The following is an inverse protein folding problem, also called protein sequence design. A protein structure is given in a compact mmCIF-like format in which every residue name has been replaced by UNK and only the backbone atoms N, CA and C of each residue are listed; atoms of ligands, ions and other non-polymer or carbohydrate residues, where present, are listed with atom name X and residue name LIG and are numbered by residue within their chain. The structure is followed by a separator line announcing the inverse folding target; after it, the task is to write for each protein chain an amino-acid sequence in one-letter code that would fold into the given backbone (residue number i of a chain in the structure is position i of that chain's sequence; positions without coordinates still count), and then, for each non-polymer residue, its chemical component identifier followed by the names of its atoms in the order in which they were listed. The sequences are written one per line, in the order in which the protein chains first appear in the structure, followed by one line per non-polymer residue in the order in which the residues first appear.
data_IF_895504944313
#
_entry.id   IF_895504944313
#
_cell.length_a   1.000
_cell.length_b   1.000
_cell.length_c   1.000
_cell.angle_alpha   90.00
_cell.angle_beta   90.00
_cell.angle_gamma   90.00
#
_symmetry.space_group_name_H-M   'P 1'
#
loop_
_entity.id
_entity.type
_entity.pdbx_description
1 polymer ?
#
# COMPACT_ATOMS: atom_id res chain seq x y z
N UNK A 1 -44.53 -28.81 -33.19
CA UNK A 1 -43.36 -28.68 -33.27
C UNK A 1 -42.99 -26.71 -32.81
N UNK A 2 -41.44 -26.98 -32.28
CA UNK A 2 -41.36 -26.01 -31.15
C UNK A 2 -40.96 -24.38 -31.90
N UNK A 3 -41.11 -23.14 -31.29
CA UNK A 3 -41.29 -21.94 -31.57
C UNK A 3 -39.48 -21.83 -31.89
N UNK A 4 -39.60 -22.13 -33.20
CA UNK A 4 -37.79 -21.47 -34.03
C UNK A 4 -37.84 -20.06 -33.74
N UNK A 5 -36.80 -19.92 -33.10
CA UNK A 5 -36.30 -18.49 -32.94
C UNK A 5 -36.55 -17.49 -34.16
N UNK A 6 -37.05 -16.17 -33.74
CA UNK A 6 -36.94 -15.37 -34.35
C UNK A 6 -35.32 -14.57 -34.90
N UNK A 7 -35.16 -15.02 -36.00
CA UNK A 7 -34.03 -14.43 -36.79
C UNK A 7 -34.23 -13.29 -36.96
N UNK A 8 -33.51 -11.96 -36.69
CA UNK A 8 -33.96 -10.70 -37.71
C UNK A 8 -32.41 -10.15 -38.39
N UNK A 9 -32.84 -9.97 -39.55
CA UNK A 9 -31.71 -9.41 -40.65
C UNK A 9 -31.41 -7.95 -40.33
N UNK A 10 -30.59 -7.43 -40.31
CA UNK A 10 -30.21 -6.08 -40.35
C UNK A 10 -28.92 -5.80 -41.37
N UNK A 11 -29.24 -4.55 -41.92
CA UNK A 11 -28.34 -4.21 -42.89
C UNK A 11 -27.67 -2.73 -42.28
N UNK A 12 -26.73 -3.08 -41.85
CA UNK A 12 -25.96 -2.16 -40.87
C UNK A 12 -25.78 -0.93 -42.05
N UNK A 13 -25.59 -0.89 -43.29
CA UNK A 13 -25.39 0.38 -44.46
C UNK A 13 -27.14 0.94 -43.93
N UNK A 14 -28.11 0.77 -43.61
CA UNK A 14 -29.19 1.28 -43.80
C UNK A 14 -29.72 1.76 -42.25
N UNK A 15 -28.41 1.55 -41.02
CA UNK A 15 -28.77 1.99 -39.85
C UNK A 15 -28.90 3.47 -39.57
N UNK A 16 -29.65 3.76 -38.84
CA UNK A 16 -29.74 5.56 -38.33
C UNK A 16 -28.65 5.95 -37.64
N UNK A 17 -27.86 6.98 -38.16
CA UNK A 17 -26.39 8.08 -37.71
C UNK A 17 -26.88 8.04 -36.40
N UNK A 18 -26.99 7.45 -35.44
CA UNK A 18 -27.17 7.96 -33.69
C UNK A 18 -25.91 6.86 -32.98
N UNK A 19 -25.39 7.14 -31.58
CA UNK A 19 -24.96 6.97 -30.74
C UNK A 19 -25.03 5.24 -30.81
N UNK A 20 -26.07 4.77 -30.35
CA UNK A 20 -27.14 3.16 -30.38
C UNK A 20 -26.67 2.13 -31.34
N UNK A 21 -26.17 2.90 -32.25
CA UNK A 21 -26.13 1.94 -33.85
C UNK A 21 -24.47 2.25 -33.97
N UNK A 22 -23.92 2.94 -33.28
CA UNK A 22 -22.56 3.36 -33.66
C UNK A 22 -21.57 1.88 -33.94
N UNK A 23 -21.88 1.28 -32.62
CA UNK A 23 -21.12 -0.12 -32.34
C UNK A 23 -21.24 -1.20 -33.81
N UNK A 24 -22.36 -1.16 -34.19
CA UNK A 24 -23.00 -2.30 -35.57
C UNK A 24 -22.16 -1.69 -36.61
N UNK A 25 -22.38 -0.14 -36.95
CA UNK A 25 -21.89 0.61 -37.91
C UNK A 25 -19.86 0.66 -37.71
N UNK A 26 -19.33 0.33 -36.65
CA UNK A 26 -18.25 0.61 -37.03
C UNK A 26 -17.72 -1.34 -37.30
N UNK A 27 -18.65 -1.71 -37.40
CA UNK A 27 -18.70 -3.66 -38.05
C UNK A 27 -18.83 -3.51 -39.49
N UNK A 28 -19.50 -2.49 -40.16
CA UNK A 28 -19.90 -1.85 -41.39
C UNK A 28 -18.37 -1.95 -42.32
N UNK A 29 -18.70 -1.81 -43.52
CA UNK A 29 -17.67 -1.39 -44.89
C UNK A 29 -17.47 -0.40 -45.35
N UNK A 30 -16.84 0.17 -45.81
CA UNK A 30 -16.51 1.27 -46.89
C UNK A 30 -16.50 2.39 -45.89
N UNK A 31 -17.41 3.22 -46.36
CA UNK A 31 -18.45 4.69 -46.09
C UNK A 31 -18.92 4.55 -44.58
N UNK A 32 -19.70 3.51 -44.08
CA UNK A 32 -20.56 3.36 -43.28
C UNK A 32 -19.28 3.35 -42.12
N UNK A 33 -18.33 2.78 -42.11
CA UNK A 33 -16.89 2.40 -40.93
C UNK A 33 -16.07 4.01 -40.84
N UNK A 34 -16.01 4.14 -41.96
CA UNK A 34 -15.21 5.74 -42.05
C UNK A 34 -15.84 6.20 -41.40
N UNK A 35 -17.41 6.49 -41.26
CA UNK A 35 -18.45 7.60 -40.61
C UNK A 35 -18.49 7.21 -39.02
N UNK A 36 -18.85 6.01 -38.87
CA UNK A 36 -18.54 5.66 -37.16
C UNK A 36 -17.35 5.19 -36.96
N UNK A 37 -15.87 5.55 -37.43
CA UNK A 37 -14.75 5.45 -36.96
C UNK A 37 -14.66 7.56 -36.96
N UNK A 38 -15.22 8.22 -37.54
CA UNK A 38 -15.16 9.89 -36.82
C UNK A 38 -16.22 10.11 -36.03
N UNK A 39 -17.29 9.21 -35.97
CA UNK A 39 -18.15 9.61 -35.10
C UNK A 39 -17.20 9.02 -33.35
N UNK A 40 -17.05 8.07 -33.76
CA UNK A 40 -16.31 7.30 -32.17
C UNK A 40 -15.30 8.66 -31.96
N UNK A 41 -14.28 8.92 -33.00
CA UNK A 41 -13.36 10.10 -32.74
C UNK A 41 -13.49 10.96 -32.28
N UNK A 42 -14.90 11.76 -32.84
CA UNK A 42 -15.41 12.91 -32.09
C UNK A 42 -16.12 12.73 -30.84
N UNK A 43 -16.24 11.69 -29.87
CA UNK A 43 -16.83 11.48 -28.94
C UNK A 43 -16.09 11.88 -27.78
N UNK A 44 -16.64 12.31 -26.76
CA UNK A 44 -15.92 13.16 -25.68
C UNK A 44 -15.00 12.11 -25.04
N UNK A 45 -13.63 12.58 -24.58
CA UNK A 45 -12.41 12.00 -23.55
C UNK A 45 -13.30 11.56 -22.30
N UNK A 46 -13.29 9.81 -22.22
CA UNK A 46 -14.13 9.40 -21.09
C UNK A 46 -15.47 9.42 -20.86
N UNK A 47 -16.17 9.62 -22.01
CA UNK A 47 -17.34 9.31 -22.83
C UNK A 47 -17.23 7.60 -22.59
N UNK A 48 -18.59 6.89 -21.69
CA UNK A 48 -18.61 5.23 -21.75
C UNK A 48 -18.35 4.78 -22.99
N UNK A 49 -19.17 4.79 -24.06
CA UNK A 49 -19.42 4.54 -24.89
C UNK A 49 -17.89 4.00 -25.88
N UNK A 50 -17.27 5.09 -25.62
CA UNK A 50 -15.65 5.82 -26.30
C UNK A 50 -14.63 4.71 -25.82
N UNK A 51 -14.68 5.00 -24.68
CA UNK A 51 -13.81 3.65 -23.59
C UNK A 51 -14.47 1.98 -24.04
N UNK A 52 -15.56 1.70 -24.01
CA UNK A 52 -15.79 0.38 -23.80
C UNK A 52 -15.44 -0.09 -25.37
N UNK A 53 -15.88 0.10 -26.74
CA UNK A 53 -15.31 0.17 -28.11
C UNK A 53 -13.98 -0.02 -28.28
N UNK A 54 -13.15 0.99 -27.75
CA UNK A 54 -12.02 1.07 -27.86
C UNK A 54 -11.43 -0.10 -27.34
N UNK A 55 -11.49 -0.76 -26.04
CA UNK A 55 -11.39 -1.82 -25.46
C UNK A 55 -11.31 -3.18 -26.44
N UNK A 56 -12.30 -3.27 -26.70
CA UNK A 56 -12.84 -4.40 -27.19
C UNK A 56 -12.39 -4.42 -29.00
N UNK A 57 -11.86 -3.17 -29.52
CA UNK A 57 -11.26 -3.01 -30.77
C UNK A 57 -9.32 -3.66 -30.56
N UNK A 58 -8.97 -2.98 -29.11
CA UNK A 58 -7.82 -3.58 -28.70
C UNK A 58 -7.64 -4.80 -28.65
N UNK A 59 -8.78 -5.39 -28.06
CA UNK A 59 -8.55 -6.90 -27.68
C UNK A 59 -8.90 -7.75 -28.56
N UNK A 60 -9.39 -7.18 -29.80
CA UNK A 60 -9.57 -7.75 -31.30
C UNK A 60 -8.35 -7.49 -32.38
N UNK A 61 -7.65 -6.58 -32.29
CA UNK A 61 -6.53 -6.07 -32.23
C UNK A 61 -5.02 -6.84 -31.73
N UNK A 62 -4.79 -7.61 -30.62
CA UNK A 62 -4.08 -8.19 -30.39
C UNK A 62 -4.36 -9.56 -31.03
N UNK A 63 -5.54 -10.28 -30.90
CA UNK A 63 -6.12 -11.39 -31.64
C UNK A 63 -5.31 -11.59 -32.92
N UNK A 64 -5.99 -10.31 -33.72
CA UNK A 64 -5.48 -10.21 -35.14
C UNK A 64 -4.18 -10.07 -35.64
N UNK A 65 -2.94 -9.58 -34.72
CA UNK A 65 -1.82 -9.53 -35.00
C UNK A 65 -1.18 -10.98 -35.20
N UNK A 66 -2.39 -11.88 -34.23
CA UNK A 66 -1.47 -13.33 -34.02
C UNK A 66 -2.02 -14.11 -34.96
N UNK A 67 -3.08 -14.01 -35.95
CA UNK A 67 -3.80 -14.22 -37.20
C UNK A 67 -2.49 -13.96 -38.89
N UNK A 68 -2.49 -15.32 -39.65
CA UNK A 68 -1.50 -14.36 -40.69
C UNK A 68 -2.78 -14.62 -41.53
N UNK A 69 -3.52 -14.19 -41.67
CA UNK A 69 -5.07 -14.10 -42.49
C UNK A 69 -5.66 -12.79 -42.10
N UNK A 70 -4.81 -11.80 -42.42
CA UNK A 70 -5.28 -10.57 -42.35
C UNK A 70 -5.83 -10.18 -43.66
N UNK A 71 -7.45 -9.75 -43.53
CA UNK A 71 -7.63 -8.68 -44.64
C UNK A 71 -7.41 -7.45 -45.05
N UNK A 72 -7.36 -6.64 -46.23
CA UNK A 72 -7.25 -5.20 -46.51
C UNK A 72 -8.17 -4.67 -45.41
N UNK A 73 -9.35 -5.08 -45.30
CA UNK A 73 -10.66 -4.73 -44.54
C UNK A 73 -9.90 -4.12 -42.74
N UNK A 74 -9.34 -5.35 -42.20
CA UNK A 74 -8.74 -5.58 -41.01
C UNK A 74 -7.29 -4.24 -40.94
N UNK A 75 -6.80 -4.58 -42.31
CA UNK A 75 -5.96 -3.80 -41.73
C UNK A 75 -6.05 -2.30 -42.05
N UNK A 76 -6.94 -1.73 -42.67
CA UNK A 76 -7.68 -0.08 -43.10
C UNK A 76 -8.34 0.27 -41.63
N UNK A 77 -8.89 -0.75 -40.49
CA UNK A 77 -9.87 -0.64 -39.60
C UNK A 77 -8.61 -0.08 -38.63
N UNK A 78 -7.41 -0.99 -38.42
CA UNK A 78 -6.60 -0.45 -37.85
C UNK A 78 -5.76 0.67 -37.82
N UNK A 79 -5.62 0.96 -39.01
CA UNK A 79 -4.64 1.89 -39.30
C UNK A 79 -5.50 3.27 -39.02
N UNK A 80 -6.93 3.19 -39.38
CA UNK A 80 -7.94 4.27 -38.85
C UNK A 80 -8.17 4.79 -37.44
N UNK A 81 -8.25 4.02 -36.85
CA UNK A 81 -8.53 3.77 -35.24
C UNK A 81 -7.04 3.79 -34.32
N UNK A 82 -5.98 4.03 -34.95
CA UNK A 82 -4.25 4.07 -34.59
C UNK A 82 -4.14 4.87 -33.45
N UNK A 83 -5.00 6.48 -33.96
CA UNK A 83 -4.43 7.58 -33.56
C UNK A 83 -5.17 7.59 -32.13
N UNK A 84 -7.00 7.53 -32.16
CA UNK A 84 -7.79 7.47 -31.31
C UNK A 84 -7.43 6.24 -30.16
N UNK A 85 -6.85 4.77 -30.33
CA UNK A 85 -6.37 4.31 -29.52
C UNK A 85 -5.14 4.18 -29.26
N UNK A 86 -3.95 4.95 -29.58
CA UNK A 86 -2.77 5.44 -29.53
C UNK A 86 -3.08 6.33 -28.00
N UNK A 87 -4.41 7.37 -28.04
CA UNK A 87 -4.03 8.12 -27.05
C UNK A 87 -5.03 7.97 -25.93
N UNK A 88 -6.38 7.00 -26.05
CA UNK A 88 -6.81 6.28 -24.90
C UNK A 88 -5.82 5.59 -24.50
N UNK A 89 -4.75 4.57 -24.90
CA UNK A 89 -3.97 4.01 -24.21
C UNK A 89 -3.05 5.03 -23.40
N UNK A 90 -2.36 5.70 -23.98
CA UNK A 90 -1.52 6.43 -22.91
C UNK A 90 -2.04 7.48 -21.76
N UNK A 91 -3.62 7.69 -22.14
CA UNK A 91 -4.16 8.50 -20.59
C UNK A 91 -4.37 7.06 -19.77
N UNK A 92 -5.24 6.17 -20.02
CA UNK A 92 -5.23 4.86 -19.35
C UNK A 92 -3.99 4.46 -18.79
N UNK A 93 -3.01 4.34 -19.36
CA UNK A 93 -1.73 3.84 -18.60
C UNK A 93 -1.25 4.99 -17.76
N UNK A 94 -1.43 6.32 -18.01
CA UNK A 94 -1.16 7.61 -16.67
C UNK A 94 -1.65 7.06 -15.77
N UNK A 95 -3.43 7.37 -15.88
CA UNK A 95 -3.85 7.36 -14.74
C UNK A 95 -3.92 6.08 -13.81
N UNK A 96 -3.47 5.00 -14.67
CA UNK A 96 -3.06 3.79 -13.70
C UNK A 96 -1.61 3.94 -12.84
N UNK A 97 -0.75 4.85 -13.48
CA UNK A 97 0.60 5.22 -12.67
C UNK A 97 0.35 6.04 -11.94
N UNK A 98 -0.70 7.07 -12.21
CA UNK A 98 -1.07 8.10 -11.03
C UNK A 98 -1.46 7.31 -9.96
N UNK A 99 -2.75 6.60 -9.91
CA UNK A 99 -3.54 5.36 -9.01
C UNK A 99 -1.90 4.67 -8.56
N UNK A 100 -1.38 3.79 -8.76
CA UNK A 100 -0.34 2.83 -8.33
C UNK A 100 0.48 3.77 -7.39
N UNK A 101 0.84 5.22 -7.95
CA UNK A 101 1.58 5.92 -6.96
C UNK A 101 0.68 6.62 -5.45
N UNK A 102 -0.72 6.43 -5.69
CA UNK A 102 -1.00 7.17 -4.74
C UNK A 102 -1.02 5.99 -3.91
N UNK A 103 -1.63 5.05 -4.45
CA UNK A 103 -1.77 3.60 -3.11
C UNK A 103 -0.70 3.26 -2.69
N UNK A 104 0.49 3.39 -3.44
CA UNK A 104 1.85 3.26 -2.99
C UNK A 104 2.10 4.17 -1.70
N UNK A 105 1.25 5.14 -1.74
CA UNK A 105 2.43 6.62 -0.89
C UNK A 105 1.62 6.22 0.46
N UNK A 106 -0.08 6.06 -0.14
CA UNK A 106 -0.98 5.87 1.22
C UNK A 106 -0.57 4.69 1.98
N UNK A 107 0.01 3.49 1.31
CA UNK A 107 -0.13 2.12 1.90
C UNK A 107 1.25 2.39 2.56
N UNK A 108 2.06 3.03 1.98
CA UNK A 108 3.54 3.24 2.64
C UNK A 108 3.33 4.48 3.80
N UNK A 109 2.75 4.93 3.78
CA UNK A 109 2.47 6.28 5.04
C UNK A 109 1.92 5.22 6.26
N UNK A 110 0.66 4.48 5.62
CA UNK A 110 0.28 3.49 6.70
C UNK A 110 1.36 2.84 7.61
N UNK A 111 1.99 1.86 6.74
CA UNK A 111 2.99 0.86 7.37
C UNK A 111 3.62 1.76 8.43
N UNK A 112 4.42 2.68 7.96
CA UNK A 112 5.44 3.63 8.43
C UNK A 112 4.98 4.31 9.57
N UNK A 113 3.51 4.48 9.77
CA UNK A 113 2.50 4.92 10.98
C UNK A 113 2.73 4.12 11.91
N UNK A 114 2.43 3.14 11.74
CA UNK A 114 2.18 1.76 12.71
C UNK A 114 3.15 1.44 13.12
N UNK A 115 4.17 1.17 12.18
CA UNK A 115 5.77 0.62 12.60
C UNK A 115 5.99 2.25 13.72
N UNK A 116 6.21 3.08 13.44
CA UNK A 116 6.40 4.13 14.04
C UNK A 116 6.20 4.11 15.90
N UNK A 117 4.52 3.94 15.71
CA UNK A 117 3.89 3.62 16.92
C UNK A 117 4.05 2.43 17.33
N UNK A 118 4.31 1.48 17.24
CA UNK A 118 4.64 0.14 17.77
C UNK A 118 5.83 0.14 18.61
N UNK A 119 7.08 0.74 17.51
CA UNK A 119 8.27 0.94 18.52
C UNK A 119 8.44 2.13 19.36
N UNK A 120 7.85 3.39 19.15
CA UNK A 120 7.64 4.12 20.28
C UNK A 120 6.96 3.96 21.30
N UNK A 121 5.97 2.85 21.49
CA UNK A 121 5.57 2.11 22.51
C UNK A 121 5.86 1.18 23.20
N UNK A 122 6.51 0.28 22.65
CA UNK A 122 7.56 -0.60 22.74
C UNK A 122 9.42 0.17 23.90
N UNK A 123 9.42 1.09 23.31
CA UNK A 123 10.60 1.92 23.75
C UNK A 123 10.32 2.83 25.04
N UNK A 124 9.01 3.46 24.86
CA UNK A 124 8.69 4.10 25.81
C UNK A 124 7.80 3.03 27.26
N UNK A 125 7.63 1.87 26.90
CA UNK A 125 6.89 0.76 28.05
C UNK A 125 8.20 0.50 28.66
N UNK A 126 9.53 -0.64 27.85
CA UNK A 126 10.32 -0.48 28.60
C UNK A 126 11.78 0.72 28.87
N UNK A 127 11.31 1.81 28.84
CA UNK A 127 11.67 2.84 29.86
C UNK A 127 11.00 3.35 30.56
N UNK A 128 9.98 3.21 30.64
CA UNK A 128 8.94 3.56 31.73
C UNK A 128 9.26 2.52 32.46
N UNK A 129 9.46 1.24 32.70
CA UNK A 129 9.71 -0.12 33.45
C UNK A 129 10.99 0.29 34.20
N UNK A 130 12.46 0.63 32.71
CA UNK A 130 13.54 0.64 34.05
C UNK A 130 13.28 1.82 35.21
N UNK A 131 12.64 3.11 34.51
CA UNK A 131 12.41 3.96 35.17
C UNK A 131 12.04 3.62 36.81
N UNK A 132 10.53 3.30 36.54
CA UNK A 132 9.78 2.26 37.84
C UNK A 132 10.89 1.65 38.79
N UNK A 133 11.41 0.66 38.34
CA UNK A 133 12.15 -0.21 38.57
C UNK A 133 13.08 0.12 39.34
N UNK A 134 14.41 1.22 38.94
CA UNK A 134 14.92 2.33 39.40
C UNK A 134 14.76 2.98 40.57
N UNK A 135 13.27 3.67 40.61
CA UNK A 135 12.59 4.05 41.90
C UNK A 135 12.22 3.14 42.86
N UNK A 136 11.96 1.94 42.44
CA UNK A 136 11.86 1.35 43.20
C UNK A 136 12.92 0.68 44.37
N UNK A 137 13.90 0.47 43.36
CA UNK A 137 15.32 0.30 44.12
C UNK A 137 15.72 1.16 44.99
N UNK A 138 15.43 2.53 44.51
CA UNK A 138 15.87 3.63 45.67
C UNK A 138 15.15 3.88 46.47
N UNK A 139 13.27 3.63 46.71
CA UNK A 139 12.91 3.47 48.00
C UNK A 139 13.44 2.50 48.76
N UNK A 140 13.59 1.39 48.44
CA UNK A 140 13.63 0.25 49.30
C UNK A 140 15.42 0.45 50.30
N UNK A 141 15.84 1.14 49.24
CA UNK A 141 17.44 1.29 49.71
C UNK A 141 16.69 2.63 50.80
N UNK A 142 16.16 3.34 50.55
CA UNK A 142 15.79 4.79 51.20
C UNK A 142 15.03 4.34 52.78
N UNK A 143 13.97 3.03 52.34
CA UNK A 143 13.40 2.64 53.58
C UNK A 143 14.19 1.79 54.11
N UNK A 144 15.71 1.48 53.82
CA UNK A 144 16.25 0.13 54.95
C UNK A 144 17.41 0.64 55.44
N UNK A 145 17.96 2.04 55.25
CA UNK A 145 19.24 2.28 55.38
C UNK A 145 18.92 4.02 55.20
N UNK A 146 17.94 4.69 55.18
CA UNK A 146 17.15 6.46 55.73
C UNK A 146 17.79 6.81 54.18
N UNK A 147 18.50 8.31 54.02
CA UNK A 147 18.52 9.23 53.38
C UNK A 147 18.93 8.45 52.51
N UNK A 148 19.13 7.85 51.07
CA UNK A 148 20.00 7.98 49.31
C UNK A 148 21.14 9.19 49.69
N UNK A 149 22.07 8.70 50.18
CA UNK A 149 23.34 9.52 49.90
C UNK A 149 23.90 9.58 48.69
N UNK A 150 25.12 9.92 48.49
CA UNK A 150 25.62 10.30 46.97
C UNK A 150 26.54 9.11 46.89
N UNK A 151 26.95 8.25 47.74
CA UNK A 151 27.30 6.47 47.83
C UNK A 151 26.20 5.71 47.77
N UNK A 152 25.03 5.60 48.71
CA UNK A 152 24.25 4.60 48.18
C UNK A 152 23.44 4.61 46.51
N UNK A 153 23.18 6.15 45.90
CA UNK A 153 22.92 6.10 44.82
C UNK A 153 23.79 5.64 43.79
N UNK A 154 24.51 5.68 43.96
CA UNK A 154 25.96 5.25 42.99
C UNK A 154 26.01 3.58 42.93
N UNK A 155 25.15 2.94 44.07
CA UNK A 155 24.94 1.28 43.99
C UNK A 155 23.59 1.37 43.22
N UNK A 156 22.82 2.21 42.83
CA UNK A 156 21.69 2.07 41.92
C UNK A 156 22.07 1.43 40.69
N UNK A 157 22.59 2.10 40.30
CA UNK A 157 23.57 2.10 38.58
C UNK A 157 23.96 -0.01 38.31
N UNK A 158 24.72 -0.52 38.69
CA UNK A 158 25.27 -1.72 39.44
C UNK A 158 24.17 -2.44 39.75
N UNK A 159 23.15 -2.11 40.31
CA UNK A 159 22.37 -3.00 41.01
C UNK A 159 20.88 -3.10 39.79
N UNK A 160 20.82 -2.12 39.04
CA UNK A 160 19.89 -2.36 37.17
C UNK A 160 20.46 -2.82 36.66
N UNK A 161 21.81 -3.04 36.35
CA UNK A 161 22.80 -4.07 35.70
C UNK A 161 22.62 -5.31 35.80
N UNK A 162 22.28 -5.94 37.73
CA UNK A 162 22.15 -7.25 37.31
C UNK A 162 21.11 -8.01 36.66
N UNK A 163 21.26 -9.35 36.51
CA UNK A 163 20.13 -9.82 36.06
C UNK A 163 19.29 -10.04 37.06
N UNK A 164 17.60 -10.22 36.72
CA UNK A 164 16.66 -9.56 37.40
C UNK A 164 16.36 -10.53 38.71
N UNK A 165 16.38 -12.10 38.24
CA UNK A 165 16.72 -12.81 39.43
C UNK A 165 17.86 -12.72 40.34
N UNK A 166 18.88 -12.17 40.22
CA UNK A 166 19.84 -11.73 41.32
C UNK A 166 19.61 -10.45 41.58
N UNK A 167 19.23 -9.69 40.71
CA UNK A 167 18.84 -8.58 41.75
C UNK A 167 17.85 -8.85 42.75
N UNK A 168 17.01 -9.33 42.21
CA UNK A 168 15.26 -9.75 43.63
C UNK A 168 16.15 -10.37 44.46
N UNK A 169 16.61 -11.25 44.30
CA UNK A 169 17.65 -11.78 45.76
C UNK A 169 18.35 -11.16 46.69
N UNK A 170 19.39 -10.01 45.73
CA UNK A 170 19.74 -9.23 46.97
C UNK A 170 18.55 -7.70 47.54
N UNK A 171 18.13 -7.83 46.67
CA UNK A 171 16.77 -6.96 47.04
C UNK A 171 15.90 -7.22 48.30
N UNK A 172 15.22 -8.91 47.97
CA UNK A 172 15.20 -9.21 49.54
C UNK A 172 15.66 -9.93 51.14
N UNK A 173 17.05 -9.75 50.02
CA UNK A 173 17.73 -9.89 51.54
C UNK A 173 18.30 -8.87 52.02
N UNK A 174 18.07 -7.59 51.65
CA UNK A 174 18.44 -6.05 52.05
C UNK A 174 17.83 -6.35 53.53
N UNK A 175 17.66 -6.78 54.20
CA UNK A 175 17.39 -6.63 55.64
C UNK A 175 18.39 -7.17 56.18
N UNK A 176 19.01 -8.35 55.73
CA UNK A 176 20.33 -8.67 56.16
C UNK A 176 21.40 -8.72 55.94
N UNK A 177 21.52 -7.47 54.94
CA UNK A 177 22.76 -6.39 54.48
C UNK A 177 23.26 -5.32 55.12
N UNK A 178 24.34 -4.84 55.52
CA UNK A 178 24.84 -3.68 56.03
C UNK A 178 24.73 -2.79 54.93
N UNK A 179 24.73 -1.70 55.33
CA UNK A 179 25.28 -0.37 54.86
C UNK A 179 26.70 -0.70 53.57
N UNK A 180 27.59 -1.14 54.90
CA UNK A 180 28.82 -1.09 54.07
C UNK A 180 29.29 -1.99 53.34
N UNK A 181 28.29 -3.53 53.86
CA UNK A 181 28.53 -4.54 52.54
C UNK A 181 28.26 -4.37 50.94
N UNK A 182 27.01 -3.49 51.12
CA UNK A 182 26.11 -2.88 50.27
C UNK A 182 26.92 -2.13 49.37
N UNK A 183 27.60 -1.31 49.84
CA UNK A 183 28.52 -0.14 49.23
C UNK A 183 29.96 -0.92 48.63
N UNK A 184 30.74 -2.12 49.41
CA UNK A 184 31.86 -2.42 49.15
C UNK A 184 31.19 -3.78 47.66
N UNK A 185 30.17 -4.11 47.74
CA UNK A 185 30.09 -5.24 46.94
C UNK A 185 29.36 -4.40 45.20
N UNK A 186 28.70 -2.87 45.48
CA UNK A 186 28.06 -2.29 44.03
C UNK A 186 28.26 -0.81 44.20
N UNK A 187 29.60 -0.65 45.51
CA UNK A 187 29.39 1.06 45.17
C UNK A 187 30.96 1.18 44.35
N UNK A 188 31.83 0.39 44.13
CA UNK A 188 33.09 0.59 42.82
C UNK A 188 32.04 0.65 41.71
N UNK A 189 31.94 1.48 41.32
CA UNK A 189 31.73 2.23 39.74
C UNK A 189 32.45 3.29 39.37
N UNK A 190 33.56 2.69 39.35
CA UNK A 190 34.63 3.62 38.45
C UNK A 190 35.10 4.62 39.19
N UNK A 191 36.51 4.59 39.90
CA UNK A 191 37.51 5.23 39.76
C UNK A 191 38.27 4.93 38.18
N UNK A 192 38.24 5.87 37.03
CA UNK A 192 39.23 5.50 36.10
C UNK A 192 38.11 6.89 35.27
#
# INVERSE_FOLDING_TARGET
MPELFKTALVAINQLPVTEETLWLRLLGRNRTQEQAIKELVALPVGHPLRGNILEILANWRIKIEESEDLTEDDRELIMNLSPAYLRWREETLEQGREQGREQGREQGREQGREQGREQGREQGREQGNLEGQRLMVENLLAGRFGRVDLELSRTIEPLMQLPITERTQVLLNLSNLSREELLERFGKSLSD
#
